data_IF_059681843256
#
_entry.id   IF_059681843256
#
_cell.length_a   1.000
_cell.length_b   1.000
_cell.length_c   1.000
_cell.angle_alpha   90.00
_cell.angle_beta   90.00
_cell.angle_gamma   90.00
#
_symmetry.space_group_name_H-M   'P 1'
#
loop_
_entity.id
_entity.type
_entity.pdbx_description
1 polymer ?
#
# COMPACT_ATOMS: atom_id res chain seq x y z
N UNK A 1 -34.88 4.96 -11.82
CA UNK A 1 -34.00 5.43 -11.91
C UNK A 1 -32.63 4.75 -10.46
N UNK A 2 -33.66 3.78 -9.55
CA UNK A 2 -32.93 3.40 -8.44
C UNK A 2 -31.58 2.29 -8.66
N UNK A 3 -31.92 1.46 -9.99
CA UNK A 3 -30.73 0.98 -10.57
C UNK A 3 -29.28 0.99 -11.29
N UNK A 4 -29.68 2.07 -11.79
CA UNK A 4 -28.40 3.19 -12.33
C UNK A 4 -27.25 3.37 -11.05
N UNK A 5 -27.84 3.93 -9.62
CA UNK A 5 -27.57 4.33 -8.58
C UNK A 5 -26.89 3.05 -7.80
N UNK A 6 -27.33 1.81 -7.76
CA UNK A 6 -26.92 0.64 -7.14
C UNK A 6 -25.69 0.31 -8.06
N UNK A 7 -25.65 0.40 -9.62
CA UNK A 7 -24.15 0.08 -9.99
C UNK A 7 -23.05 0.73 -9.67
N UNK A 8 -23.44 2.32 -9.94
CA UNK A 8 -22.12 3.60 -9.56
C UNK A 8 -22.06 2.99 -7.91
N UNK A 9 -22.64 2.63 -6.89
CA UNK A 9 -22.11 2.52 -5.61
C UNK A 9 -21.25 0.88 -6.01
N UNK A 10 -21.59 0.04 -6.20
CA UNK A 10 -20.52 -1.30 -6.97
C UNK A 10 -18.60 -0.57 -7.65
N UNK A 11 -19.46 0.50 -8.59
CA UNK A 11 -18.44 0.63 -9.64
C UNK A 11 -17.29 1.51 -8.79
N UNK A 12 -18.12 2.64 -7.57
CA UNK A 12 -16.56 3.47 -6.84
C UNK A 12 -15.61 2.90 -6.67
N UNK A 13 -15.71 1.86 -5.78
CA UNK A 13 -14.41 1.13 -4.98
C UNK A 13 -13.73 0.70 -6.15
N UNK A 14 -13.65 0.54 -7.55
CA UNK A 14 -13.59 -0.03 -8.33
C UNK A 14 -12.17 0.90 -8.87
N UNK A 15 -13.39 2.55 -9.74
CA UNK A 15 -13.18 3.21 -10.27
C UNK A 15 -11.94 4.22 -9.08
N UNK A 16 -12.29 4.21 -7.68
CA UNK A 16 -10.92 4.89 -6.42
C UNK A 16 -9.39 4.34 -6.91
N UNK A 17 -10.04 2.55 -6.90
CA UNK A 17 -8.64 1.72 -7.41
C UNK A 17 -7.75 1.94 -8.48
N UNK A 18 -8.49 2.00 -9.63
CA UNK A 18 -7.68 2.52 -10.72
C UNK A 18 -7.07 3.90 -10.59
N UNK A 19 -7.74 4.87 -9.90
CA UNK A 19 -7.17 6.48 -9.58
C UNK A 19 -6.09 6.27 -8.86
N UNK A 20 -6.32 5.59 -7.90
CA UNK A 20 -4.88 5.10 -7.12
C UNK A 20 -3.78 4.49 -7.81
N UNK A 21 -4.19 3.70 -8.34
CA UNK A 21 -3.19 2.67 -9.20
C UNK A 21 -1.99 4.03 -10.64
N UNK A 22 -2.99 4.37 -11.07
CA UNK A 22 -2.73 5.85 -11.97
C UNK A 22 -2.13 7.00 -10.62
N UNK A 23 -2.09 7.36 -10.00
CA UNK A 23 -1.32 8.49 -9.15
C UNK A 23 0.21 7.43 -8.77
N UNK A 24 -0.31 6.17 -8.51
CA UNK A 24 1.36 5.70 -8.08
C UNK A 24 2.06 5.77 -9.10
N UNK A 25 1.31 5.48 -10.40
CA UNK A 25 2.44 5.38 -11.59
C UNK A 25 2.92 6.46 -11.65
N UNK A 26 2.49 8.11 -11.73
CA UNK A 26 2.42 8.81 -12.03
C UNK A 26 4.24 9.23 -10.87
N UNK A 27 3.53 8.91 -9.69
CA UNK A 27 4.58 9.27 -8.67
C UNK A 27 6.01 8.55 -8.91
N UNK A 28 5.93 7.25 -9.40
CA UNK A 28 7.02 6.69 -9.89
C UNK A 28 7.71 7.62 -10.81
N UNK A 29 6.96 7.89 -12.03
CA UNK A 29 8.06 8.39 -13.16
C UNK A 29 8.39 10.19 -12.55
N UNK A 30 7.79 10.64 -11.76
CA UNK A 30 8.18 11.66 -11.22
C UNK A 30 9.85 11.35 -9.90
N UNK A 31 9.11 10.28 -9.27
CA UNK A 31 10.29 10.02 -8.31
C UNK A 31 11.58 9.98 -9.49
N UNK A 32 11.48 8.78 -10.47
CA UNK A 32 12.90 8.47 -11.23
C UNK A 32 13.45 9.66 -11.72
N UNK A 33 12.85 10.16 -12.50
CA UNK A 33 13.13 11.26 -13.24
C UNK A 33 14.07 12.44 -12.25
N UNK A 34 13.18 12.58 -10.93
CA UNK A 34 14.02 13.77 -9.66
C UNK A 34 15.43 12.53 -9.54
N UNK A 35 15.16 11.44 -9.32
CA UNK A 35 17.00 10.84 -8.57
C UNK A 35 17.52 10.39 -9.69
N UNK A 36 17.44 10.45 -11.33
CA UNK A 36 17.90 11.05 -12.09
C UNK A 36 18.99 11.87 -12.59
N UNK A 37 18.37 12.98 -12.15
CA UNK A 37 18.75 14.10 -11.89
C UNK A 37 19.79 14.48 -10.86
N UNK A 38 19.60 13.40 -10.07
CA UNK A 38 21.20 13.54 -8.96
C UNK A 38 20.26 14.18 -7.79
N UNK A 39 19.14 14.40 -7.17
CA UNK A 39 18.32 14.33 -6.14
C UNK A 39 18.79 13.86 -5.17
N UNK A 40 18.59 14.28 -3.61
CA UNK A 40 18.63 13.23 -2.61
C UNK A 40 17.77 12.64 -2.61
N UNK A 41 17.59 11.26 -2.70
CA UNK A 41 16.35 10.90 -1.57
C UNK A 41 15.88 11.02 -0.20
N UNK A 42 16.12 11.40 0.65
CA UNK A 42 16.20 11.97 1.75
C UNK A 42 15.29 13.21 1.33
N UNK A 43 15.43 14.22 -0.01
CA UNK A 43 15.13 15.83 0.15
C UNK A 43 13.60 15.19 -0.50
N UNK A 44 13.73 13.77 -1.31
CA UNK A 44 12.56 13.20 -2.26
C UNK A 44 11.29 13.00 -1.34
N UNK A 45 11.68 12.24 -0.34
CA UNK A 45 10.97 11.66 0.55
C UNK A 45 10.39 13.28 1.41
N UNK A 46 10.99 13.65 2.06
CA UNK A 46 10.25 14.79 3.14
C UNK A 46 9.68 15.95 1.99
N UNK A 47 10.21 16.16 0.41
CA UNK A 47 9.04 16.67 -0.27
C UNK A 47 7.70 16.40 -0.76
N UNK A 48 7.83 14.97 -0.43
CA UNK A 48 6.08 13.97 -0.52
C UNK A 48 5.52 13.90 0.54
N UNK A 49 6.02 13.82 1.54
CA UNK A 49 5.11 13.92 2.89
C UNK A 49 4.93 15.31 2.83
N UNK A 50 5.56 16.26 2.91
CA UNK A 50 5.45 18.46 3.20
C UNK A 50 3.79 18.42 2.49
N UNK A 51 4.16 18.20 0.56
CA UNK A 51 3.14 18.03 -0.13
C UNK A 51 1.91 17.78 -0.11
N UNK A 52 1.89 16.01 0.22
CA UNK A 52 0.67 15.43 0.61
C UNK A 52 0.00 15.89 2.11
N UNK A 53 0.99 16.36 2.98
CA UNK A 53 0.11 17.21 4.12
C UNK A 53 -0.10 18.47 3.85
N UNK A 54 0.09 19.56 2.81
CA UNK A 54 -0.84 20.91 2.22
C UNK A 54 -1.51 20.62 1.52
N UNK A 55 -1.59 19.57 0.73
CA UNK A 55 -2.37 18.91 -0.12
C UNK A 55 -3.98 18.49 0.44
N UNK A 56 -3.51 17.29 0.88
CA UNK A 56 -5.10 16.60 2.22
C UNK A 56 -5.10 17.99 2.98
N UNK A 57 -4.79 18.42 3.86
CA UNK A 57 -5.13 19.39 5.26
C UNK A 57 -6.17 19.95 5.08
N UNK A 58 -6.03 21.13 3.84
CA UNK A 58 -7.58 21.80 3.76
C UNK A 58 -8.47 20.65 3.29
N UNK A 59 -8.34 19.53 2.36
CA UNK A 59 -9.36 18.59 2.24
C UNK A 59 -10.21 18.36 3.65
N UNK A 60 -9.05 17.62 4.79
CA UNK A 60 -9.49 17.28 5.52
C UNK A 60 -9.98 18.45 6.61
N UNK A 61 -9.73 19.76 6.57
CA UNK A 61 -10.38 20.66 6.97
C UNK A 61 -11.84 20.99 7.02
N UNK A 62 -12.19 20.63 5.53
CA UNK A 62 -13.86 21.29 5.11
C UNK A 62 -14.45 19.92 4.96
N UNK A 63 -13.95 19.13 4.82
CA UNK A 63 -14.88 17.74 4.02
C UNK A 63 -15.13 16.91 5.88
N UNK A 64 -13.90 16.76 6.47
CA UNK A 64 -14.29 16.04 7.78
C UNK A 64 -14.88 16.74 9.14
N UNK A 65 -15.17 18.13 8.94
CA UNK A 65 -15.06 19.42 10.13
C UNK A 65 -16.37 18.60 11.00
N UNK A 66 -17.52 17.98 10.78
CA UNK A 66 -18.68 17.73 11.28
C UNK A 66 -18.40 16.12 11.35
N UNK A 67 -17.19 15.32 10.91
CA UNK A 67 -17.24 13.57 11.16
C UNK A 67 -16.28 13.27 12.58
N UNK A 68 -15.48 14.38 12.41
CA UNK A 68 -14.62 14.22 13.26
C UNK A 68 -14.71 13.97 14.96
N UNK A 69 -14.43 12.55 15.29
CA UNK A 69 -14.07 12.31 16.83
C UNK A 69 -13.09 13.34 17.67
N UNK A 70 -13.00 13.72 18.74
CA UNK A 70 -12.87 14.82 19.73
C UNK A 70 -11.03 14.32 19.75
N UNK A 71 -10.24 15.30 19.17
CA UNK A 71 -8.98 14.42 19.53
C UNK A 71 -8.41 14.31 20.66
N UNK A 72 -8.41 12.99 21.66
CA UNK A 72 -8.25 13.01 22.66
C UNK A 72 -6.46 12.81 22.76
N UNK A 73 -5.95 12.70 24.20
CA UNK A 73 -4.26 12.31 23.93
C UNK A 73 -4.19 11.02 23.86
N UNK A 74 -5.09 10.14 24.46
CA UNK A 74 -4.59 8.92 23.77
C UNK A 74 -4.55 8.22 22.04
N UNK A 75 -5.70 9.17 21.52
CA UNK A 75 -5.93 9.01 20.11
C UNK A 75 -4.65 9.56 19.59
N UNK A 76 -4.62 10.66 19.85
CA UNK A 76 -3.17 11.58 19.00
C UNK A 76 -1.95 10.81 19.53
N UNK A 77 -1.84 10.48 20.25
CA UNK A 77 -0.56 9.32 20.62
C UNK A 77 -0.88 7.99 19.97
N UNK A 78 -1.63 7.56 19.43
CA UNK A 78 -1.91 6.17 18.60
C UNK A 78 -1.42 6.42 17.12
N UNK A 79 -2.00 8.17 16.79
CA UNK A 79 -1.91 8.36 15.27
C UNK A 79 -0.46 8.78 15.14
N UNK A 80 0.05 9.50 16.24
CA UNK A 80 1.82 9.52 16.30
C UNK A 80 2.22 8.21 16.28
N UNK A 81 2.20 7.06 16.72
CA UNK A 81 3.23 5.58 17.04
C UNK A 81 2.95 5.34 15.50
N UNK A 82 1.49 5.28 14.84
CA UNK A 82 1.35 4.94 13.46
C UNK A 82 1.93 5.74 12.60
N UNK A 83 1.77 7.11 12.21
CA UNK A 83 2.86 7.50 11.48
C UNK A 83 4.46 7.76 11.66
N UNK A 84 4.86 7.17 13.17
CA UNK A 84 6.55 7.00 12.87
C UNK A 84 6.62 5.56 12.78
N UNK A 85 6.01 4.55 12.74
CA UNK A 85 5.91 2.85 12.40
C UNK A 85 5.82 2.77 11.23
N UNK A 86 5.09 3.59 10.64
CA UNK A 86 4.61 2.69 8.62
C UNK A 86 5.87 4.00 7.86
N UNK A 87 5.87 4.98 7.87
CA UNK A 87 6.85 5.15 7.18
C UNK A 87 8.49 5.27 7.36
N UNK A 88 8.76 5.67 8.82
CA UNK A 88 10.10 5.50 9.05
C UNK A 88 10.34 4.36 9.65
N UNK A 89 9.80 4.17 9.83
CA UNK A 89 10.32 2.01 10.76
C UNK A 89 10.40 1.07 8.96
N UNK A 90 9.18 1.07 8.38
CA UNK A 90 9.07 0.32 6.89
C UNK A 90 10.09 0.50 5.98
N UNK A 91 10.19 2.28 5.75
CA UNK A 91 11.29 2.40 4.74
C UNK A 91 12.84 2.29 5.08
N UNK A 92 13.42 2.47 6.32
CA UNK A 92 14.23 1.93 6.98
C UNK A 92 14.76 0.51 7.33
N UNK A 93 13.49 -0.26 7.04
CA UNK A 93 13.74 -1.94 7.20
C UNK A 93 14.03 -2.33 5.85
N UNK A 94 13.08 -1.48 4.89
CA UNK A 94 13.09 -2.10 4.08
C UNK A 94 14.45 -1.49 3.21
N UNK A 95 15.07 -0.62 3.39
CA UNK A 95 16.22 0.01 2.53
C UNK A 95 17.83 -0.96 3.34
N UNK A 96 17.56 -1.45 4.40
CA UNK A 96 18.14 -2.51 5.23
C UNK A 96 18.38 -3.47 4.60
N UNK A 97 16.97 -3.82 4.43
CA UNK A 97 16.54 -5.72 3.93
C UNK A 97 17.17 -5.74 2.20
N UNK A 98 17.37 -4.64 1.61
CA UNK A 98 17.14 -4.38 0.00
C UNK A 98 19.07 -4.56 0.19
N UNK A 99 19.66 -4.04 1.35
CA UNK A 99 20.98 -3.97 1.24
C UNK A 99 21.66 -5.09 1.36
N UNK A 100 21.21 -6.12 1.97
CA UNK A 100 21.37 -7.68 2.79
C UNK A 100 20.91 -8.53 1.77
N UNK A 101 19.87 -8.07 0.61
CA UNK A 101 18.77 -9.47 -0.28
C UNK A 101 19.31 -8.60 -1.45
N UNK A 102 19.03 -9.96 -2.40
CA UNK A 102 18.84 -9.89 -4.15
C UNK A 102 18.09 -8.59 -4.60
N UNK A 103 17.63 -8.12 -5.49
CA UNK A 103 16.97 -7.62 -5.65
C UNK A 103 15.48 -8.11 -5.82
N UNK A 104 15.41 -9.56 -6.44
CA UNK A 104 14.59 -10.87 -6.77
C UNK A 104 14.19 -11.22 -5.11
N UNK A 105 14.85 -10.77 -4.21
CA UNK A 105 14.43 -11.42 -3.38
C UNK A 105 12.84 -10.43 -2.64
N UNK A 106 13.95 -9.15 -2.44
CA UNK A 106 12.90 -7.83 -2.01
C UNK A 106 11.45 -8.04 -2.84
N UNK A 107 11.83 -8.11 -4.37
CA UNK A 107 10.54 -8.20 -5.33
C UNK A 107 9.69 -9.10 -4.68
N UNK A 108 10.21 -10.35 -4.39
CA UNK A 108 9.48 -11.62 -3.32
C UNK A 108 8.35 -10.86 -2.62
N UNK A 109 9.23 -10.06 -1.57
CA UNK A 109 8.62 -9.39 -0.01
C UNK A 109 7.03 -9.20 -0.48
N UNK A 110 7.55 -7.81 -1.39
CA UNK A 110 6.52 -7.13 -1.77
C UNK A 110 4.96 -7.98 -2.46
N UNK A 111 5.36 -8.66 -3.11
CA UNK A 111 4.34 -9.82 -4.09
C UNK A 111 3.75 -10.67 -2.99
N UNK A 112 4.35 -10.63 -1.43
CA UNK A 112 3.45 -11.70 -0.97
C UNK A 112 3.06 -11.08 0.30
N UNK A 113 3.22 -10.02 0.53
CA UNK A 113 2.43 -8.59 1.39
C UNK A 113 0.98 -9.03 1.74
N UNK A 114 0.16 -9.30 0.55
CA UNK A 114 -1.14 -9.74 0.70
C UNK A 114 -1.34 -10.76 1.37
N UNK A 115 -0.76 -11.97 1.07
CA UNK A 115 -0.72 -13.22 1.82
C UNK A 115 -0.31 -13.09 3.22
N UNK A 116 0.78 -12.63 3.70
CA UNK A 116 1.44 -12.28 5.18
C UNK A 116 0.10 -11.15 5.82
N UNK A 117 0.11 -10.50 5.04
CA UNK A 117 -1.48 -9.71 5.76
C UNK A 117 -2.70 -10.44 5.95
N UNK A 118 -2.96 -11.30 5.01
CA UNK A 118 -4.25 -12.07 5.37
C UNK A 118 -3.97 -13.50 6.43
N UNK A 119 -2.79 -13.96 6.26
CA UNK A 119 -2.33 -15.07 7.61
C UNK A 119 -2.17 -14.33 8.72
N UNK A 120 -1.86 -13.31 9.14
CA UNK A 120 -1.64 -12.10 9.79
C UNK A 120 -3.85 -11.92 10.53
N UNK A 121 -4.15 -11.34 9.86
CA UNK A 121 -5.67 -11.19 9.88
C UNK A 121 -6.09 -12.25 10.58
N UNK A 122 -5.93 -13.59 10.37
CA UNK A 122 -6.53 -15.12 10.78
C UNK A 122 -5.73 -15.09 12.24
N UNK A 123 -4.29 -14.87 12.47
CA UNK A 123 -3.81 -14.97 13.67
C UNK A 123 -4.35 -14.49 14.57
N UNK A 124 -4.86 -13.29 14.05
CA UNK A 124 -5.56 -12.05 15.13
C UNK A 124 -7.06 -12.23 15.09
N UNK A 125 -7.72 -12.82 14.47
CA UNK A 125 -9.22 -12.96 14.46
C UNK A 125 -9.36 -11.84 13.98
N UNK A 126 -9.17 -11.23 13.39
CA UNK A 126 -10.05 -9.79 12.65
C UNK A 126 -11.13 -10.26 11.43
N UNK A 127 -10.35 -11.23 10.91
CA UNK A 127 -11.44 -11.92 9.81
C UNK A 127 -11.88 -13.72 10.19
N UNK A 128 -12.92 -13.35 10.30
CA UNK A 128 -13.74 -14.86 10.27
C UNK A 128 -13.77 -15.47 8.84
N UNK A 129 -12.94 -16.60 8.95
CA UNK A 129 -12.88 -17.11 7.33
C UNK A 129 -14.46 -18.19 7.50
N UNK A 130 -15.95 -17.64 6.49
CA UNK A 130 -16.88 -18.57 6.85
C UNK A 130 -16.32 -19.28 5.55
N UNK A 131 -16.41 -20.51 5.43
CA UNK A 131 -16.07 -21.60 3.99
C UNK A 131 -17.04 -21.55 3.34
N UNK A 132 -18.59 -21.15 3.76
CA UNK A 132 -19.33 -20.79 2.97
C UNK A 132 -20.04 -19.79 1.96
N UNK A 133 -18.98 -18.55 2.37
CA UNK A 133 -19.19 -17.09 1.77
C UNK A 133 -18.49 -17.31 0.92
N UNK A 134 -18.46 -16.82 -0.47
CA UNK A 134 -17.89 -16.72 -1.79
C UNK A 134 -16.48 -15.88 -1.14
N UNK A 135 -16.82 -14.78 -0.86
CA UNK A 135 -15.87 -13.84 -0.29
C UNK A 135 -14.47 -14.44 0.28
N UNK A 136 -15.08 -15.53 1.06
CA UNK A 136 -13.82 -15.97 2.06
C UNK A 136 -13.33 -16.97 1.10
N UNK A 137 -13.46 -17.83 0.06
CA UNK A 137 -13.20 -18.76 -0.71
C UNK A 137 -12.16 -17.73 -1.76
N UNK A 138 -12.72 -16.73 -1.93
CA UNK A 138 -11.74 -15.98 -3.07
C UNK A 138 -10.23 -15.07 -2.54
N UNK A 139 -10.86 -14.96 -1.00
CA UNK A 139 -9.67 -14.69 -0.06
C UNK A 139 -8.16 -16.16 -0.25
N UNK A 140 -8.71 -17.30 -0.11
CA UNK A 140 -8.51 -18.38 0.51
C UNK A 140 -7.37 -18.58 -1.31
N UNK A 141 -8.28 -18.67 -2.21
CA UNK A 141 -7.70 -19.01 -3.11
C UNK A 141 -6.65 -17.79 -3.64
N UNK A 142 -7.65 -16.63 -3.85
CA UNK A 142 -6.07 -15.62 -3.84
C UNK A 142 -4.74 -16.37 -3.27
N UNK A 143 -4.57 -16.41 -1.60
CA UNK A 143 -3.52 -16.40 -1.01
C UNK A 143 -3.12 -17.68 -1.39
N UNK A 144 -3.68 -18.58 -1.58
CA UNK A 144 -3.20 -19.87 -2.44
C UNK A 144 -2.08 -19.76 -4.03
N UNK A 145 -2.98 -19.15 -4.83
CA UNK A 145 -2.17 -18.86 -6.09
C UNK A 145 -1.12 -17.63 -5.62
N UNK A 146 -1.32 -16.39 -5.13
CA UNK A 146 -0.47 -15.76 -5.09
C UNK A 146 1.14 -16.35 -4.48
N UNK A 147 1.01 -16.83 -3.25
CA UNK A 147 2.19 -17.40 -2.67
C UNK A 147 3.21 -18.19 -3.83
N UNK A 148 2.38 -19.45 -4.85
CA UNK A 148 3.32 -20.24 -5.87
C UNK A 148 3.59 -18.51 -7.00
N UNK A 149 2.68 -18.07 -7.33
CA UNK A 149 2.98 -16.74 -8.46
C UNK A 149 4.25 -15.85 -8.20
N UNK A 150 4.20 -15.63 -6.50
CA UNK A 150 5.57 -14.83 -6.49
C UNK A 150 6.69 -15.69 -6.35
N UNK A 151 6.71 -17.24 -5.37
CA UNK A 151 7.73 -18.08 -5.67
C UNK A 151 8.35 -18.07 -7.47
N UNK A 152 7.49 -17.82 -8.86
CA UNK A 152 7.54 -18.53 -10.01
C UNK A 152 8.49 -17.33 -10.04
N UNK A 153 8.21 -15.92 -10.05
CA UNK A 153 8.48 -14.85 -10.48
C UNK A 153 9.94 -14.48 -9.33
N UNK A 154 9.94 -15.39 -8.42
CA UNK A 154 11.41 -15.24 -7.90
C UNK A 154 12.73 -16.04 -8.20
N UNK A 155 11.82 -17.55 -9.06
CA UNK A 155 13.12 -18.64 -9.46
C UNK A 155 13.12 -18.16 -11.00
N UNK A 156 12.23 -17.17 -11.64
CA UNK A 156 12.85 -16.75 -12.51
C UNK A 156 13.83 -15.23 -13.34
N UNK A 157 15.31 -15.87 -13.05
CA UNK A 157 15.85 -15.31 -13.44
C UNK A 157 15.75 -15.20 -15.31
N UNK A 158 15.01 -13.92 -15.38
CA UNK A 158 14.78 -12.91 -17.17
C UNK A 158 16.96 -12.71 -17.65
N UNK A 159 17.13 -12.98 -19.07
CA UNK A 159 18.13 -12.48 -18.99
C UNK A 159 18.87 -11.38 -19.11
N UNK A 160 19.76 -11.51 -18.48
CA UNK A 160 20.43 -9.71 -18.25
C UNK A 160 20.43 -8.94 -19.56
N UNK A 161 19.82 -7.96 -19.74
CA UNK A 161 20.11 -7.51 -20.81
C UNK A 161 21.54 -6.36 -20.14
N UNK A 162 22.47 -6.74 -20.90
CA UNK A 162 24.03 -6.15 -20.90
C UNK A 162 23.63 -4.71 -21.35
N UNK A 163 23.43 -3.73 -21.08
CA UNK A 163 23.96 -2.35 -21.73
C UNK A 163 25.58 -1.74 -21.07
#
# INVERSE_FOLDING_TARGET
>A
MAIVGLNLNKAKPYLSMISLQFGFAGMYVITMVSLQRGMNHYILAVYRHLVATIVIAPFALVLERKIRPKLTLPIFLRILVLGFLEPVVDQNLYYLGMKNTTATLASATVNVIPAITFVMALIFRLERVNIKKVRSIAKIIGTVIMVPGAVIMTLYKGPAINS
#
